data_IF_585674565294
#
_entry.id   IF_585674565294
#
_cell.length_a   1.000
_cell.length_b   1.000
_cell.length_c   1.000
_cell.angle_alpha   90.00
_cell.angle_beta   90.00
_cell.angle_gamma   90.00
#
_symmetry.space_group_name_H-M   'P 1'
#
loop_
_entity.id
_entity.type
_entity.pdbx_description
1 polymer ?
#
# COMPACT_ATOMS: atom_id res chain seq x y z
N UNK A 1 -2.26 -17.97 11.96
CA UNK A 1 -1.30 -18.48 10.86
C UNK A 1 -1.56 -17.49 9.98
N UNK A 2 -0.21 -17.81 8.98
CA UNK A 2 -0.55 -16.77 8.00
C UNK A 2 0.07 -17.23 6.51
N UNK A 3 -0.67 -17.45 5.44
CA UNK A 3 0.16 -17.80 4.15
C UNK A 3 0.10 -16.67 3.30
N UNK A 4 1.40 -17.11 2.95
CA UNK A 4 2.44 -15.88 1.99
C UNK A 4 1.92 -16.29 0.48
N UNK A 5 0.88 -16.01 -0.27
CA UNK A 5 0.45 -16.28 -1.78
C UNK A 5 1.21 -15.36 -2.69
N UNK A 6 2.36 -16.43 -3.67
CA UNK A 6 3.20 -15.45 -4.64
C UNK A 6 2.91 -16.66 -5.76
N UNK A 7 3.34 -16.05 -7.36
CA UNK A 7 3.21 -16.95 -8.50
C UNK A 7 4.49 -16.88 -8.28
N UNK A 8 6.10 -16.79 -7.80
CA UNK A 8 7.09 -16.84 -7.88
C UNK A 8 7.90 -17.90 -7.24
N UNK A 9 8.13 -19.52 -7.51
CA UNK A 9 8.20 -20.73 -6.67
C UNK A 9 9.64 -20.25 -6.10
N UNK A 10 10.25 -19.00 -6.39
CA UNK A 10 11.42 -19.10 -5.96
C UNK A 10 11.46 -18.32 -4.19
N UNK A 11 10.41 -17.40 -4.65
CA UNK A 11 9.97 -16.85 -3.27
C UNK A 11 9.50 -17.43 -2.21
N UNK A 12 8.29 -18.62 -2.93
CA UNK A 12 8.00 -19.51 -2.08
C UNK A 12 8.72 -20.42 -1.58
N UNK A 13 9.66 -20.75 -2.12
CA UNK A 13 10.89 -21.70 -1.40
C UNK A 13 11.77 -21.03 -0.41
N UNK A 14 12.05 -19.47 -0.63
CA UNK A 14 13.21 -18.76 0.18
C UNK A 14 12.61 -18.81 1.13
N UNK A 15 10.61 -18.13 1.25
CA UNK A 15 10.00 -17.89 2.90
C UNK A 15 9.92 -19.43 3.56
N UNK A 16 9.29 -20.41 2.49
CA UNK A 16 9.59 -21.37 3.81
C UNK A 16 10.54 -22.11 3.90
N UNK A 17 11.92 -21.85 3.61
CA UNK A 17 13.49 -21.86 4.18
C UNK A 17 13.70 -20.56 5.73
N UNK A 18 12.61 -20.29 5.97
CA UNK A 18 12.79 -19.22 7.10
C UNK A 18 13.76 -18.11 6.63
N UNK A 19 14.06 -17.62 5.17
CA UNK A 19 14.58 -16.42 4.30
C UNK A 19 14.16 -15.79 3.66
N UNK A 20 14.68 -14.49 3.49
CA UNK A 20 13.75 -13.32 3.24
C UNK A 20 14.47 -12.94 2.04
N UNK A 21 14.22 -12.45 0.28
CA UNK A 21 14.37 -11.91 -0.88
C UNK A 21 14.78 -10.45 -0.83
N UNK A 22 14.24 -9.88 0.41
CA UNK A 22 14.46 -8.20 0.25
C UNK A 22 15.22 -7.72 1.45
N UNK A 23 16.30 -6.60 1.41
CA UNK A 23 16.68 -6.28 2.66
C UNK A 23 16.28 -5.21 3.52
N UNK A 24 15.82 -5.93 4.72
CA UNK A 24 15.19 -4.98 5.91
C UNK A 24 15.83 -5.42 7.16
N UNK A 25 16.19 -4.25 7.97
CA UNK A 25 16.82 -4.59 9.34
C UNK A 25 15.22 -5.21 10.17
N UNK A 26 15.94 -6.75 10.56
CA UNK A 26 15.71 -7.18 11.27
C UNK A 26 14.64 -8.43 11.15
N UNK A 27 14.36 -7.84 9.89
CA UNK A 27 12.87 -9.06 8.74
C UNK A 27 13.75 -10.77 9.28
N UNK A 28 14.90 -10.80 8.42
CA UNK A 28 15.21 -12.21 8.09
C UNK A 28 15.01 -12.77 9.58
N UNK A 29 15.29 -12.24 11.03
CA UNK A 29 15.33 -13.20 12.19
C UNK A 29 13.64 -13.09 12.91
N UNK A 30 12.66 -12.23 12.33
CA UNK A 30 11.57 -12.63 12.30
C UNK A 30 10.94 -13.39 11.50
N UNK A 31 11.27 -13.63 10.25
CA UNK A 31 10.71 -14.42 9.12
C UNK A 31 11.33 -15.58 9.81
N UNK A 32 12.36 -15.76 9.80
CA UNK A 32 12.73 -17.51 10.30
C UNK A 32 12.13 -18.59 11.93
N UNK A 33 11.69 -17.08 12.82
CA UNK A 33 11.10 -17.35 13.73
C UNK A 33 9.78 -18.11 13.62
N UNK A 34 8.88 -17.11 12.87
CA UNK A 34 7.70 -17.66 12.73
C UNK A 34 7.63 -18.65 11.75
N UNK A 35 8.53 -18.75 10.85
CA UNK A 35 8.22 -20.16 9.68
C UNK A 35 8.68 -20.74 10.70
N UNK A 36 10.02 -21.05 11.70
CA UNK A 36 10.15 -22.45 12.56
C UNK A 36 8.66 -22.79 13.28
N UNK A 37 8.44 -21.54 14.21
CA UNK A 37 7.26 -21.87 14.69
C UNK A 37 5.84 -22.21 13.96
N UNK A 38 5.92 -22.44 12.50
CA UNK A 38 4.44 -22.85 11.89
C UNK A 38 3.74 -22.00 12.01
N UNK A 39 3.48 -20.43 12.16
CA UNK A 39 3.14 -19.39 11.92
C UNK A 39 2.77 -18.35 10.52
N UNK A 40 3.55 -18.59 9.93
CA UNK A 40 3.99 -18.38 8.47
C UNK A 40 4.81 -19.65 7.33
N UNK A 41 3.93 -19.38 6.29
CA UNK A 41 4.30 -20.53 5.65
C UNK A 41 4.18 -19.96 4.05
N UNK A 42 4.62 -20.27 2.56
CA UNK A 42 4.28 -19.43 2.15
C UNK A 42 3.91 -20.76 0.89
N UNK A 43 2.83 -20.60 -0.18
CA UNK A 43 2.02 -21.25 -0.97
C UNK A 43 2.30 -20.68 -2.79
N UNK A 44 1.74 -21.34 -3.29
CA UNK A 44 1.07 -20.97 -5.01
C UNK A 44 0.10 -20.46 -4.80
N UNK A 45 -0.85 -21.06 -4.07
CA UNK A 45 -2.21 -21.28 -4.71
C UNK A 45 -2.87 -20.69 -3.04
N UNK A 46 -3.76 -19.81 -3.39
CA UNK A 46 -4.56 -19.47 -1.88
C UNK A 46 -5.03 -20.57 -1.49
N UNK A 47 -5.58 -20.63 -0.41
CA UNK A 47 -6.77 -21.11 0.56
C UNK A 47 -7.53 -20.71 1.63
N UNK A 48 -8.41 -21.31 2.02
CA UNK A 48 -9.55 -21.26 2.96
C UNK A 48 -8.83 -19.78 3.91
N UNK A 49 -9.31 -19.07 4.69
CA UNK A 49 -8.66 -18.01 5.45
C UNK A 49 -9.69 -17.01 5.61
N UNK A 50 -9.64 -16.34 7.17
CA UNK A 50 -10.90 -15.60 8.03
C UNK A 50 -10.29 -14.11 7.21
N UNK A 51 -9.62 -13.86 7.21
CA UNK A 51 -8.88 -12.65 6.29
C UNK A 51 -8.15 -12.71 5.10
N UNK A 52 -8.20 -12.02 3.64
CA UNK A 52 -7.67 -11.86 3.19
C UNK A 52 -7.19 -10.35 2.55
N UNK A 53 -5.89 -10.55 2.53
CA UNK A 53 -4.90 -9.12 1.97
C UNK A 53 -4.48 -9.26 0.76
N UNK A 54 -4.79 -8.18 -0.17
CA UNK A 54 -4.18 -8.08 -1.74
C UNK A 54 -3.29 -7.13 -2.00
N UNK A 55 -1.62 -7.48 -1.93
CA UNK A 55 -1.01 -6.61 -1.58
C UNK A 55 -0.01 -6.80 -3.02
N UNK A 56 -0.82 -7.28 -3.97
CA UNK A 56 0.11 -6.76 -5.10
C UNK A 56 0.32 -5.51 -6.29
N UNK A 57 1.95 -5.36 -6.89
CA UNK A 57 2.03 -4.54 -7.86
C UNK A 57 1.25 -3.87 -8.42
N UNK A 58 0.84 -2.11 -8.75
CA UNK A 58 -0.12 -1.85 -9.19
C UNK A 58 0.79 -1.09 -10.39
N UNK A 59 1.69 -1.52 -11.33
CA UNK A 59 2.40 -0.63 -12.83
C UNK A 59 1.60 0.15 -13.35
N UNK A 60 1.79 0.93 -14.66
CA UNK A 60 1.47 1.13 -15.69
C UNK A 60 1.03 0.27 -16.75
N UNK A 61 0.11 0.67 -17.38
CA UNK A 61 -0.15 0.07 -18.90
C UNK A 61 0.14 0.78 -20.09
N UNK A 62 1.34 0.08 -20.48
CA UNK A 62 2.04 1.11 -21.74
C UNK A 62 2.46 2.44 -21.38
N UNK A 63 2.82 3.35 -22.17
CA UNK A 63 3.67 4.27 -22.52
C UNK A 63 2.17 5.70 -21.59
N UNK A 64 1.64 5.29 -21.68
CA UNK A 64 0.47 6.36 -21.65
C UNK A 64 0.06 6.64 -19.92
N UNK A 65 0.93 5.66 -18.84
CA UNK A 65 0.56 6.07 -17.46
C UNK A 65 -0.96 5.59 -17.00
N UNK A 66 -1.48 4.88 -17.80
CA UNK A 66 -2.85 4.14 -17.24
C UNK A 66 -2.56 3.62 -16.01
N UNK A 67 -3.17 3.51 -15.06
CA UNK A 67 -2.69 2.42 -13.98
C UNK A 67 -3.08 0.84 -14.42
N UNK A 68 -2.42 0.07 -14.41
CA UNK A 68 -2.36 -1.39 -14.23
C UNK A 68 -3.03 -1.95 -13.24
N UNK A 69 -4.51 -2.07 -13.15
CA UNK A 69 -4.99 -3.38 -11.70
C UNK A 69 -5.52 -4.30 -12.22
N UNK A 70 -4.79 -4.69 -13.68
CA UNK A 70 -4.86 -6.58 -13.77
C UNK A 70 -4.32 -7.71 -12.87
N UNK A 71 -2.98 -6.87 -11.57
CA UNK A 71 -2.96 -7.87 -10.76
C UNK A 71 -3.88 -7.89 -9.87
N UNK A 72 -4.69 -6.87 -9.39
CA UNK A 72 -5.63 -7.01 -8.15
C UNK A 72 -6.54 -7.49 -8.57
N UNK A 73 -6.89 -7.64 -9.74
CA UNK A 73 -8.28 -8.21 -10.43
C UNK A 73 -7.61 -9.87 -10.40
N UNK A 74 -6.43 -9.97 -10.58
CA UNK A 74 -5.92 -11.54 -10.81
C UNK A 74 -5.83 -12.17 -9.46
N UNK A 75 -5.60 -11.16 -8.45
CA UNK A 75 -5.32 -12.02 -7.15
C UNK A 75 -6.85 -12.39 -6.47
N UNK A 76 -7.50 -11.06 -7.02
CA UNK A 76 -9.00 -11.37 -6.03
C UNK A 76 -9.99 -12.54 -6.98
N UNK A 77 -10.13 -12.47 -8.12
CA UNK A 77 -9.78 -14.06 -8.76
C UNK A 77 -9.35 -14.95 -8.26
N UNK A 78 -8.24 -15.10 -7.87
CA UNK A 78 -7.41 -15.99 -7.32
C UNK A 78 -8.16 -16.57 -5.51
N UNK A 79 -9.05 -15.35 -4.85
CA UNK A 79 -9.07 -15.88 -3.92
C UNK A 79 -10.68 -15.92 -4.18
N UNK A 80 -11.22 -15.58 -4.84
CA UNK A 80 -12.96 -15.51 -4.80
C UNK A 80 -13.19 -17.13 -4.24
N UNK A 81 -12.69 -18.42 -4.89
CA UNK A 81 -13.17 -19.76 -4.72
C UNK A 81 -13.22 -19.91 -3.11
N UNK A 82 -12.05 -19.49 -2.21
CA UNK A 82 -11.76 -19.92 -1.04
C UNK A 82 -12.46 -19.01 -0.27
N UNK A 83 -13.32 -18.15 -0.87
CA UNK A 83 -14.01 -16.85 0.11
C UNK A 83 -15.48 -17.32 0.56
N UNK A 84 -15.74 -17.39 2.36
CA UNK A 84 -17.41 -17.59 2.78
C UNK A 84 -17.41 -16.44 3.65
N UNK A 85 -19.00 -16.86 4.24
CA UNK A 85 -19.43 -15.89 4.84
C UNK A 85 -18.97 -15.36 6.05
N UNK A 86 -18.69 -14.05 6.55
CA UNK A 86 -17.96 -13.71 7.77
C UNK A 86 -16.51 -13.27 7.70
N UNK A 87 -15.72 -13.49 6.14
CA UNK A 87 -14.47 -12.98 5.99
C UNK A 87 -13.98 -11.78 5.73
N UNK A 88 -13.03 -11.54 5.59
CA UNK A 88 -12.60 -10.14 5.79
C UNK A 88 -11.64 -9.93 4.32
N UNK A 89 -12.07 -8.72 2.85
CA UNK A 89 -11.11 -9.52 1.93
C UNK A 89 -11.08 -7.27 2.11
N UNK A 90 -9.65 -7.26 2.02
CA UNK A 90 -8.74 -6.15 2.17
C UNK A 90 -8.03 -6.20 1.14
N UNK A 91 -7.69 -4.65 0.07
CA UNK A 91 -7.03 -4.03 -0.80
C UNK A 91 -5.98 -3.08 0.10
N UNK A 92 -4.45 -3.74 0.43
CA UNK A 92 -3.49 -2.62 0.73
C UNK A 92 -2.67 -2.14 -0.64
N UNK A 93 -2.93 -2.50 -1.54
CA UNK A 93 -2.11 -2.01 -3.02
C UNK A 93 -2.58 -0.67 -3.24
N UNK A 94 -1.55 -0.05 -3.91
CA UNK A 94 -1.92 1.43 -4.10
C UNK A 94 -2.61 1.15 -5.66
N UNK A 95 -4.24 2.12 -5.32
CA UNK A 95 -5.09 1.87 -6.23
C UNK A 95 -5.56 3.06 -6.99
N UNK A 96 -6.10 3.24 -8.07
CA UNK A 96 -7.02 4.32 -7.95
C UNK A 96 -8.25 4.32 -7.68
N UNK A 97 -9.23 5.50 -7.30
CA UNK A 97 -10.82 5.66 -7.01
C UNK A 97 -11.39 4.26 -7.07
N UNK A 98 -12.23 3.56 -6.39
CA UNK A 98 -13.38 3.02 -7.15
C UNK A 98 -12.80 1.39 -7.17
N UNK A 99 -11.51 1.04 -7.15
CA UNK A 99 -10.94 -0.43 -7.12
C UNK A 99 -11.41 -1.24 -6.43
N UNK A 100 -11.80 -0.64 -4.92
CA UNK A 100 -12.36 -1.73 -3.91
C UNK A 100 -13.54 -1.96 -4.53
N UNK A 101 -14.72 -0.41 -4.74
CA UNK A 101 -15.87 -1.35 -5.56
C UNK A 101 -15.83 -2.19 -6.15
N UNK A 102 -14.75 -2.02 -7.37
CA UNK A 102 -14.86 -2.78 -8.50
C UNK A 102 -14.26 -4.60 -8.26
N UNK A 103 -14.01 -4.44 -7.20
CA UNK A 103 -13.11 -5.83 -6.69
C UNK A 103 -14.83 -6.35 -6.01
N UNK A 104 -15.13 -5.73 -5.29
CA UNK A 104 -16.67 -6.17 -4.67
C UNK A 104 -17.50 -6.49 -5.86
N UNK A 105 -17.70 -5.79 -7.11
CA UNK A 105 -18.78 -5.94 -8.13
C UNK A 105 -18.56 -7.34 -8.74
N UNK A 106 -17.12 -7.79 -9.01
CA UNK A 106 -16.31 -8.92 -9.16
C UNK A 106 -16.57 -10.39 -8.36
N UNK A 107 -16.51 -9.85 -7.00
CA UNK A 107 -16.76 -11.08 -6.33
C UNK A 107 -18.20 -11.42 -6.26
N UNK A 108 -19.19 -10.20 -6.18
CA UNK A 108 -20.59 -10.70 -6.27
C UNK A 108 -21.33 -11.25 -7.14
N UNK A 109 -20.10 -11.33 -8.60
CA UNK A 109 -21.09 -11.34 -9.87
C UNK A 109 -20.47 -12.64 -9.83
N UNK A 110 -19.34 -13.23 -9.58
CA UNK A 110 -19.08 -14.47 -9.35
C UNK A 110 -19.35 -15.42 -8.48
N UNK A 111 -19.71 -14.96 -7.06
CA UNK A 111 -20.26 -15.43 -5.83
C UNK A 111 -21.53 -14.63 -5.05
N UNK A 112 -22.24 -14.55 -6.11
CA UNK A 112 -23.93 -14.01 -5.33
C UNK A 112 -24.15 -14.28 -4.27
N UNK A 113 -24.10 -15.38 -3.40
CA UNK A 113 -24.39 -16.13 -2.39
C UNK A 113 -23.79 -15.09 -1.08
N UNK A 114 -23.07 -14.42 -1.53
CA UNK A 114 -21.62 -13.54 -0.42
C UNK A 114 -22.07 -12.33 -0.56
N UNK A 115 -22.72 -12.18 -1.31
CA UNK A 115 -23.25 -10.49 -1.41
C UNK A 115 -24.09 -10.20 0.03
N UNK A 116 -23.46 -8.78 0.94
CA UNK A 116 -23.40 -8.38 2.12
C UNK A 116 -23.23 -9.04 2.75
N UNK A 117 -22.40 -10.55 2.93
CA UNK A 117 -22.34 -11.43 3.77
C UNK A 117 -20.63 -11.64 4.04
N UNK A 118 -19.56 -10.60 3.32
CA UNK A 118 -18.32 -10.85 3.32
C UNK A 118 -18.22 -9.19 3.60
N UNK A 119 -17.19 -9.06 4.10
CA UNK A 119 -16.45 -7.33 4.82
C UNK A 119 -15.52 -6.99 3.60
N UNK A 120 -15.48 -5.74 3.03
CA UNK A 120 -14.75 -5.52 1.96
C UNK A 120 -14.24 -3.99 2.56
N UNK A 121 -13.02 -3.84 2.88
CA UNK A 121 -12.31 -2.30 2.87
C UNK A 121 -10.84 -2.49 1.89
N UNK A 122 -10.57 -1.30 2.15
CA UNK A 122 -9.08 -0.80 1.71
C UNK A 122 -8.25 -0.02 3.26
N UNK A 123 -6.88 -0.63 3.30
CA UNK A 123 -5.87 -0.36 3.84
C UNK A 123 -4.37 0.38 3.26
N UNK A 124 -4.27 1.61 2.75
CA UNK A 124 -2.87 1.84 2.08
C UNK A 124 -1.83 1.65 2.88
N UNK A 125 -0.90 0.41 2.38
CA UNK A 125 0.68 0.95 3.15
C UNK A 125 1.37 2.40 2.84
N UNK A 126 2.25 2.78 4.30
CA UNK A 126 2.49 3.47 4.17
C UNK A 126 3.47 3.99 4.67
N UNK A 127 4.59 2.52 4.86
CA UNK A 127 6.19 2.56 5.03
C UNK A 127 7.08 3.03 3.88
N UNK A 128 8.22 3.25 5.25
CA UNK A 128 9.26 3.72 4.17
C UNK A 128 10.49 2.35 4.53
N UNK A 129 10.86 2.28 3.27
CA UNK A 129 12.28 1.15 3.34
C UNK A 129 13.30 1.39 4.07
N UNK A 130 13.81 0.50 5.28
CA UNK A 130 14.72 0.77 6.07
C UNK A 130 14.23 0.60 7.59
N UNK A 131 13.16 0.95 7.76
CA UNK A 131 12.39 0.84 9.04
C UNK A 131 10.83 0.06 8.98
N UNK A 132 10.62 -0.69 7.96
CA UNK A 132 8.85 -1.11 7.98
C UNK A 132 9.06 -2.04 9.25
N UNK A 133 9.37 -2.83 9.75
CA UNK A 133 9.23 -3.02 11.21
C UNK A 133 8.18 -2.54 11.86
N UNK A 134 8.89 -1.48 12.40
CA UNK A 134 8.39 -0.09 13.34
C UNK A 134 7.46 0.40 12.80
N UNK A 135 7.62 0.67 11.81
CA UNK A 135 6.14 1.70 10.76
C UNK A 135 5.17 0.88 10.83
N UNK A 136 5.33 -0.35 10.38
CA UNK A 136 3.90 -1.41 10.25
C UNK A 136 3.19 -1.43 11.78
N UNK A 137 3.70 -1.31 12.67
CA UNK A 137 3.17 -1.35 14.10
C UNK A 137 2.88 -0.11 14.66
N UNK A 138 3.61 1.33 14.49
CA UNK A 138 3.65 2.24 14.92
C UNK A 138 2.68 3.53 13.99
N UNK A 139 2.98 3.50 12.98
CA UNK A 139 2.24 4.21 11.85
C UNK A 139 0.78 3.99 11.82
N UNK A 140 0.26 5.35 11.68
CA UNK A 140 -1.53 6.10 11.83
C UNK A 140 -1.78 5.07 10.41
N UNK A 141 -3.16 4.44 10.40
CA UNK A 141 -3.71 3.99 9.25
C UNK A 141 -4.63 4.26 8.77
N UNK A 142 -5.11 4.64 7.67
CA UNK A 142 -6.27 5.02 7.27
C UNK A 142 -7.09 3.75 6.46
N UNK A 143 -8.15 3.75 7.12
CA UNK A 143 -8.99 2.35 6.69
C UNK A 143 -10.26 2.56 6.41
N UNK A 144 -10.40 2.43 5.09
CA UNK A 144 -11.80 2.92 4.48
C UNK A 144 -12.38 1.60 3.78
N UNK A 145 -14.04 0.93 4.42
CA UNK A 145 -15.01 -0.28 4.36
C UNK A 145 -15.74 0.69 3.30
N UNK A 146 -16.62 -0.65 2.53
CA UNK A 146 -17.39 -0.78 1.36
C UNK A 146 -18.82 0.04 2.23
N UNK A 147 -19.22 -0.12 3.40
CA UNK A 147 -19.92 -0.13 4.60
C UNK A 147 -19.24 0.39 5.67
N UNK A 148 -20.16 0.65 6.70
CA UNK A 148 -19.24 0.74 8.12
C UNK A 148 -19.35 -0.99 8.72
N UNK A 149 -19.51 -1.61 8.77
CA UNK A 149 -19.42 -3.25 8.99
C UNK A 149 -18.13 -3.42 8.63
N UNK A 150 -17.69 -3.50 7.45
CA UNK A 150 -16.40 -3.55 6.47
C UNK A 150 -15.83 -2.72 7.23
N UNK A 151 -15.91 -1.62 7.31
CA UNK A 151 -14.65 -0.97 8.25
C UNK A 151 -14.29 -0.75 9.32
N UNK A 152 -15.38 -1.32 10.25
CA UNK A 152 -15.03 -1.58 11.67
C UNK A 152 -14.48 -2.91 11.74
N UNK A 153 -14.62 -3.97 10.86
CA UNK A 153 -14.33 -5.41 10.67
C UNK A 153 -12.89 -5.13 10.28
N UNK A 154 -12.72 -4.37 9.60
CA UNK A 154 -11.22 -3.91 9.20
C UNK A 154 -10.39 -3.71 10.33
N UNK A 155 -11.03 -2.51 10.85
CA UNK A 155 -10.01 -1.99 12.24
C UNK A 155 -9.85 -2.78 13.31
N UNK A 156 -10.89 -3.83 12.92
CA UNK A 156 -10.75 -4.86 14.22
C UNK A 156 -9.46 -5.68 14.04
N UNK A 157 -9.45 -5.94 12.61
CA UNK A 157 -8.49 -7.09 12.40
C UNK A 157 -6.84 -6.23 12.72
N UNK A 158 -6.88 -4.87 12.47
CA UNK A 158 -5.26 -4.21 12.33
C UNK A 158 -5.26 -3.73 14.17
N UNK A 159 -6.32 -3.43 14.57
CA UNK A 159 -5.82 -3.16 16.40
C UNK A 159 -5.18 -4.14 17.00
N UNK A 160 -5.49 -5.46 16.36
CA UNK A 160 -4.39 -6.61 17.06
C UNK A 160 -2.75 -6.56 17.03
N UNK A 161 -2.70 -6.16 15.99
CA UNK A 161 -1.62 -5.43 16.01
C UNK A 161 -0.49 -3.96 15.91
N UNK A 162 -1.23 -3.20 15.30
CA UNK A 162 -1.46 -1.92 14.76
C UNK A 162 -1.17 -0.94 16.08
N UNK A 163 0.02 -0.28 16.68
CA UNK A 163 0.29 0.67 17.84
C UNK A 163 -0.64 1.86 17.58
N UNK A 164 -0.43 2.81 16.32
CA UNK A 164 -1.12 3.74 15.98
C UNK A 164 -2.51 4.12 16.11
N UNK A 165 -2.62 5.35 15.67
CA UNK A 165 -4.02 5.50 15.02
C UNK A 165 -4.69 4.81 14.20
N UNK A 166 -6.03 4.42 14.16
CA UNK A 166 -7.19 3.75 13.15
C UNK A 166 -8.22 4.80 12.81
N UNK A 167 -7.62 5.56 11.71
CA UNK A 167 -8.76 6.88 10.97
C UNK A 167 -10.08 5.54 10.20
N UNK A 168 -11.26 5.78 10.61
CA UNK A 168 -12.02 5.38 9.69
C UNK A 168 -12.56 6.00 9.33
N UNK A 169 -13.02 6.06 7.29
CA UNK A 169 -13.11 6.73 6.46
C UNK A 169 -13.92 5.41 5.57
N UNK A 170 -14.48 5.87 4.13
CA UNK A 170 -15.25 4.90 3.20
C UNK A 170 -13.66 4.90 2.41
N UNK A 171 -14.11 3.63 1.51
CA UNK A 171 -13.08 2.88 0.74
C UNK A 171 -12.49 3.64 -0.31
N UNK A 172 -13.09 4.65 -0.86
CA UNK A 172 -12.70 6.04 -1.83
C UNK A 172 -11.96 6.63 -1.24
N UNK A 173 -12.29 7.28 -0.23
CA UNK A 173 -11.50 8.34 0.58
C UNK A 173 -10.25 7.63 0.66
N UNK A 174 -9.92 6.86 1.75
CA UNK A 174 -8.97 5.73 1.57
C UNK A 174 -8.05 5.29 0.52
N UNK A 175 -8.74 5.16 -0.37
CA UNK A 175 -7.94 5.22 -1.64
C UNK A 175 -7.46 6.51 -2.12
N UNK A 176 -7.87 7.71 -2.22
CA UNK A 176 -7.51 8.75 -2.71
C UNK A 176 -6.54 9.88 -1.73
N UNK A 177 -6.67 9.50 -0.32
CA UNK A 177 -5.81 9.36 0.58
C UNK A 177 -4.24 9.13 0.42
N UNK A 178 -3.93 7.83 -0.16
CA UNK A 178 -2.92 7.67 -0.64
C UNK A 178 -2.37 7.76 -1.83
N UNK A 179 -3.46 8.45 -2.97
CA UNK A 179 -2.41 9.25 -4.26
C UNK A 179 -2.57 10.45 -3.32
N UNK A 180 -3.33 10.92 -2.84
CA UNK A 180 -3.04 12.55 -2.22
C UNK A 180 -1.09 12.91 -1.70
N UNK A 181 -1.23 11.82 -0.94
CA UNK A 181 -0.06 11.68 0.07
C UNK A 181 1.56 12.02 -0.89
N UNK A 182 1.30 11.29 -1.97
CA UNK A 182 2.49 10.80 -2.95
C UNK A 182 2.08 11.94 -4.02
N UNK A 183 0.82 12.31 -4.67
CA UNK A 183 1.03 13.77 -5.54
C UNK A 183 1.22 14.64 -4.93
N UNK A 184 1.13 15.30 -3.44
CA UNK A 184 1.55 16.24 -2.72
C UNK A 184 3.14 16.54 -2.72
N UNK A 185 3.73 14.94 -2.27
CA UNK A 185 5.19 15.17 -2.34
C UNK A 185 5.85 15.22 -4.00
N UNK A 186 5.30 14.93 -4.87
CA UNK A 186 5.60 14.87 -6.33
C UNK A 186 5.69 16.48 -6.69
N UNK A 187 4.74 17.21 -6.20
CA UNK A 187 4.77 18.56 -6.37
C UNK A 187 5.32 19.45 -5.81
N UNK A 188 5.37 18.71 -4.00
CA UNK A 188 6.94 19.74 -3.24
C UNK A 188 8.08 19.64 -4.08
N UNK A 189 8.24 18.61 -4.78
CA UNK A 189 9.47 18.20 -4.69
C UNK A 189 9.82 18.67 -6.58
N UNK A 190 8.77 19.22 -7.40
CA UNK A 190 8.72 19.54 -8.75
C UNK A 190 9.04 21.35 -8.45
N UNK A 191 8.62 21.62 -6.92
CA UNK A 191 8.81 22.92 -7.17
C UNK A 191 9.94 23.48 -6.18
N UNK A 192 11.02 22.47 -5.78
CA UNK A 192 12.16 22.54 -5.10
C UNK A 192 13.25 22.29 -6.53
N UNK A 193 12.53 21.93 -7.77
CA UNK A 193 13.39 20.99 -8.72
C UNK A 193 13.34 22.86 -9.45
N UNK A 194 11.87 23.52 -10.12
CA UNK A 194 11.74 24.50 -10.60
C UNK A 194 12.67 25.81 -9.62
N UNK A 195 12.67 25.87 -8.08
CA UNK A 195 13.50 27.17 -7.80
C UNK A 195 14.91 27.30 -7.87
N UNK A 196 15.29 25.73 -7.79
CA UNK A 196 16.54 25.68 -8.40
C UNK A 196 17.01 26.47 -9.77
N UNK A 197 16.29 26.29 -11.06
CA UNK A 197 16.74 26.74 -12.50
C UNK A 197 16.49 28.18 -12.11
N UNK A 198 15.15 28.40 -11.52
CA UNK A 198 15.50 30.05 -10.74
C UNK A 198 16.86 30.92 -10.16
N UNK A 199 17.41 30.28 -9.40
CA UNK A 199 17.94 30.36 -8.46
C UNK A 199 19.36 30.26 -9.70
N UNK A 200 19.51 29.23 -10.17
CA UNK A 200 20.51 29.59 -11.18
C UNK A 200 20.71 30.82 -11.91
N UNK A 201 19.44 30.98 -13.12
CA UNK A 201 19.67 32.11 -13.70
C UNK A 201 19.50 33.32 -12.67
N UNK A 202 19.05 33.45 -11.55
CA UNK A 202 19.60 34.55 -11.02
C UNK A 202 20.96 34.37 -10.27
N UNK A 203 21.62 33.87 -10.28
CA UNK A 203 22.97 33.82 -9.30
C UNK A 203 22.49 33.77 -8.05
N UNK A 204 21.63 33.02 -7.36
CA UNK A 204 21.39 32.67 -5.91
C UNK A 204 21.81 30.99 -6.04
N UNK A 205 22.50 31.31 -4.62
CA UNK A 205 22.76 29.94 -4.02
C UNK A 205 21.47 28.88 -3.82
N UNK A 206 20.37 28.22 -4.41
CA UNK A 206 19.16 27.69 -3.95
C UNK A 206 19.52 26.60 -2.47
N UNK A 207 20.71 26.54 -2.24
CA UNK A 207 20.79 25.37 -1.00
C UNK A 207 20.22 26.47 0.16
N UNK A 208 21.26 27.86 -0.08
CA UNK A 208 21.17 28.98 0.87
C UNK A 208 19.19 29.77 1.34
N UNK A 209 19.13 29.58 -0.20
CA UNK A 209 17.69 30.36 -0.04
C UNK A 209 16.79 29.55 0.75
N UNK A 210 16.51 27.79 0.50
CA UNK A 210 15.77 27.49 1.16
C UNK A 210 16.06 27.06 2.22
N UNK A 211 17.22 27.05 3.21
CA UNK A 211 17.52 27.04 4.48
C UNK A 211 17.06 27.95 5.04
N UNK A 212 17.07 29.67 4.26
CA UNK A 212 16.45 30.84 4.93
C UNK A 212 14.87 31.14 4.57
N UNK A 213 14.49 30.33 3.31
CA UNK A 213 13.20 30.48 3.44
C UNK A 213 12.18 29.74 4.46
N UNK A 214 12.62 27.90 4.95
CA UNK A 214 12.12 27.36 5.93
C UNK A 214 12.73 27.76 7.28
N UNK A 215 12.93 29.03 7.73
CA UNK A 215 13.22 29.88 8.90
C UNK A 215 11.67 30.43 9.13
N UNK A 216 10.52 30.73 7.95
CA UNK A 216 9.34 30.66 7.85
C UNK A 216 8.45 29.32 8.63
N UNK A 217 8.11 30.22 9.76
CA UNK A 217 7.04 29.02 10.13
C UNK A 217 6.06 28.18 9.72
N UNK A 218 5.59 29.12 8.56
CA UNK A 218 4.30 28.01 7.70
C UNK A 218 5.39 27.72 6.25
N UNK A 219 6.62 27.27 6.14
CA UNK A 219 7.58 27.26 4.86
C UNK A 219 8.63 25.65 4.98
N UNK A 220 7.87 24.25 4.27
CA UNK A 220 9.09 23.37 4.16
C UNK A 220 9.10 22.94 2.80
N UNK A 221 9.96 23.76 2.38
CA UNK A 221 10.51 23.51 0.91
C UNK A 221 11.28 22.49 0.92
N UNK A 222 11.52 21.25 0.29
CA UNK A 222 12.02 20.27 -0.20
C UNK A 222 13.17 20.77 -0.38
N UNK A 223 14.89 19.52 -0.47
CA UNK A 223 15.53 19.90 -1.11
C UNK A 223 15.69 19.67 -2.78
N UNK A 224 16.27 20.46 -3.91
CA UNK A 224 16.34 20.03 -5.29
C UNK A 224 16.96 18.94 -5.43
N UNK A 225 16.67 18.15 -6.42
CA UNK A 225 17.64 17.01 -6.69
C UNK A 225 17.49 16.91 -8.48
N UNK A 226 17.88 16.01 -8.88
CA UNK A 226 17.51 15.48 -10.35
C UNK A 226 16.39 15.32 -10.95
N UNK A 227 15.29 15.26 -10.20
CA UNK A 227 14.03 15.10 -11.08
C UNK A 227 13.21 14.13 -10.02
N UNK A 228 12.07 13.33 -10.11
CA UNK A 228 11.58 12.18 -9.39
C UNK A 228 11.85 10.86 -9.45
N UNK A 229 12.22 9.94 -9.08
CA UNK A 229 12.20 8.71 -9.39
C UNK A 229 11.80 7.54 -8.39
N UNK A 230 11.67 6.83 -8.46
CA UNK A 230 11.21 5.48 -7.41
C UNK A 230 10.30 4.85 -8.24
N UNK A 231 9.67 4.28 -7.41
CA UNK A 231 8.28 3.20 -8.10
C UNK A 231 7.28 3.65 -6.95
N UNK A 232 7.02 4.39 -6.05
CA UNK A 232 5.49 5.64 -5.71
C UNK A 232 5.51 6.88 -6.69
N UNK A 233 6.46 7.75 -6.19
CA UNK A 233 6.22 8.95 -6.38
C UNK A 233 6.35 9.29 -7.92
N UNK A 234 7.21 8.91 -8.70
CA UNK A 234 6.58 8.13 -9.86
C UNK A 234 5.68 7.77 -10.56
N UNK A 235 5.03 7.19 -9.71
CA UNK A 235 3.55 6.33 -10.33
C UNK A 235 2.48 7.25 -10.01
N UNK A 236 2.40 7.10 -8.89
CA UNK A 236 1.17 7.01 -8.00
C UNK A 236 0.15 8.56 -8.30
N UNK A 237 1.33 9.53 -8.58
CA UNK A 237 0.13 11.29 -8.62
C UNK A 237 -0.28 10.84 -10.02
N UNK A 238 0.12 9.80 -11.28
CA UNK A 238 -0.98 9.31 -12.32
C UNK A 238 -2.38 8.43 -12.16
N UNK A 239 -2.57 8.17 -10.74
CA UNK A 239 -3.66 7.43 -10.69
C UNK A 239 -4.85 8.37 -9.72
N UNK A 240 -4.74 9.56 -10.03
CA UNK A 240 -5.56 10.39 -9.59
C UNK A 240 -6.60 11.11 -10.59
#
# INVERSE_FOLDING_TARGET
>A
QVVGVDINEKVIETINRGQIHIVEPGLQQLVQSVVEAGNLRASLLPEEADVFLIVVPTPFKGGNHEPDITYVTAATQAVIPYLKEGDLYIIESTSPVGTTEKMMQLIYAERPELKNKIYIAYCPERVLPGNVLYELEHNDRVIGGINEESTEKAVQFYSRFVKGNLHKTNSRTAEMCKLTENSSRDVQIAFANELSLICDKAGINVWELIELANKHPRVNILQPGCGVGGHCIAVDPYFI
#
